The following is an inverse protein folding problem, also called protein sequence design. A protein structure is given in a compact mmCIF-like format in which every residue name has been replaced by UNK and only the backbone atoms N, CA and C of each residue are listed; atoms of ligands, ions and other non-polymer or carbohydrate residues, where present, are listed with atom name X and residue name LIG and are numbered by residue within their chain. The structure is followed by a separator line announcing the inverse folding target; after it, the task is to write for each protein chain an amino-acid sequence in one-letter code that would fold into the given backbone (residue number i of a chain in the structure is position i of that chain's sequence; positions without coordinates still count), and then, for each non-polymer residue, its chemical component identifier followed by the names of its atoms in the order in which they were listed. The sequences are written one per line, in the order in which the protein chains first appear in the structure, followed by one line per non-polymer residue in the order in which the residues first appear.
data_IF_423226993747
#
_entry.id   IF_423226993747
#
_cell.length_a   1.000
_cell.length_b   1.000
_cell.length_c   1.000
_cell.angle_alpha   90.00
_cell.angle_beta   90.00
_cell.angle_gamma   90.00
#
_symmetry.space_group_name_H-M   'P 1'
#
loop_
_entity.id
_entity.type
_entity.pdbx_description
1 polymer ?
#
# COMPACT_ATOMS: atom_id res chain seq x y z
N UNK A 1 -1.40 12.48 7.70
CA UNK A 1 -2.15 12.35 7.19
C UNK A 1 -3.07 11.84 7.88
N UNK A 2 -2.99 11.06 9.45
CA UNK A 2 -4.36 10.38 9.79
C UNK A 2 -5.84 11.07 9.68
N UNK A 3 -6.71 10.26 9.35
CA UNK A 3 -7.83 11.43 9.50
C UNK A 3 -8.48 11.98 8.10
N UNK A 4 -7.77 12.53 7.18
CA UNK A 4 -7.99 12.64 5.59
C UNK A 4 -8.23 11.23 4.55
N UNK A 5 -9.05 12.07 3.90
CA UNK A 5 -9.29 10.81 2.43
C UNK A 5 -8.64 11.82 1.40
N UNK A 6 -8.13 11.12 0.73
CA UNK A 6 -6.82 10.83 -0.25
C UNK A 6 -7.80 10.46 -1.28
N UNK A 7 -8.54 11.10 -2.39
CA UNK A 7 -9.19 10.35 -3.26
C UNK A 7 -10.72 9.32 -2.74
N UNK A 8 -10.69 8.43 -3.05
CA UNK A 8 -11.35 7.40 -2.50
C UNK A 8 -10.93 6.60 -1.02
N UNK A 9 -9.83 7.50 -0.30
CA UNK A 9 -8.91 5.96 0.66
C UNK A 9 -8.77 7.37 2.04
N UNK A 10 -9.62 6.77 3.10
CA UNK A 10 -9.51 7.27 4.60
C UNK A 10 -8.68 6.70 4.88
N UNK A 11 -7.44 7.32 5.40
CA UNK A 11 -6.23 7.20 6.06
C UNK A 11 -7.05 6.76 7.86
N UNK A 12 -6.38 5.75 7.96
CA UNK A 12 -6.95 4.93 9.56
C UNK A 12 -6.01 5.27 10.55
N UNK A 13 -4.58 4.52 10.26
CA UNK A 13 -3.41 5.07 10.71
C UNK A 13 -2.25 4.21 9.79
N UNK A 14 -0.95 4.89 11.05
CA UNK A 14 0.40 4.47 10.15
C UNK A 14 0.77 2.97 10.53
N UNK A 15 1.24 2.23 9.09
CA UNK A 15 1.84 0.94 9.56
C UNK A 15 3.20 1.00 9.39
N UNK A 16 4.12 1.68 8.97
CA UNK A 16 5.21 1.90 8.74
C UNK A 16 6.32 2.94 7.81
N UNK A 17 7.24 2.92 8.17
CA UNK A 17 7.76 4.34 7.73
C UNK A 17 9.28 3.29 6.71
N UNK A 18 10.09 3.81 6.57
CA UNK A 18 11.65 3.92 6.02
C UNK A 18 11.88 4.21 5.01
N UNK A 19 13.07 4.09 4.06
CA UNK A 19 13.60 4.93 3.17
C UNK A 19 13.32 5.92 1.91
N UNK A 20 12.02 4.42 1.76
CA UNK A 20 10.98 4.81 0.55
C UNK A 20 9.97 5.76 0.68
N UNK A 21 9.59 5.96 2.16
CA UNK A 21 8.33 6.67 1.95
C UNK A 21 8.04 5.95 3.24
N UNK A 22 5.90 6.36 3.24
CA UNK A 22 5.38 5.74 4.95
C UNK A 22 4.45 5.07 4.15
N UNK A 23 3.87 3.59 5.03
CA UNK A 23 2.56 2.78 4.16
C UNK A 23 1.81 3.25 5.82
N UNK A 24 0.55 3.50 5.07
CA UNK A 24 -0.49 3.78 6.01
C UNK A 24 -1.76 2.56 5.70
N UNK A 25 -3.14 2.20 6.94
CA UNK A 25 -3.65 1.44 6.54
C UNK A 25 -5.04 2.81 6.75
N UNK A 26 -6.09 2.16 5.10
CA UNK A 26 -6.70 2.97 4.90
C UNK A 26 -8.23 2.26 4.57
N UNK A 27 -9.07 2.72 4.93
CA UNK A 27 -10.50 2.53 3.90
C UNK A 27 -10.68 2.71 2.72
N UNK A 28 -10.92 2.33 2.04
CA UNK A 28 -11.38 2.38 0.50
C UNK A 28 -12.77 2.32 0.76
N UNK A 29 -13.21 3.51 0.37
CA UNK A 29 -14.89 3.76 0.32
C UNK A 29 -15.23 3.05 -0.41
N UNK A 30 -15.03 3.10 -1.60
CA UNK A 30 -15.64 2.93 -2.73
C UNK A 30 -15.74 1.37 -2.47
N UNK A 31 -15.20 0.76 -2.16
CA UNK A 31 -15.06 -0.94 -1.77
C UNK A 31 -15.40 -1.63 -0.93
N UNK A 32 -15.51 -0.46 0.68
CA UNK A 32 -15.87 -0.66 1.58
C UNK A 32 -15.12 -2.02 2.67
N UNK A 33 -13.38 -1.86 2.17
CA UNK A 33 -12.36 -2.39 2.60
C UNK A 33 -11.30 -2.19 3.22
N UNK A 34 -10.81 -2.95 3.88
CA UNK A 34 -9.11 -2.41 4.43
C UNK A 34 -7.82 -2.45 3.47
N UNK A 35 -7.56 -1.30 3.16
CA UNK A 35 -6.37 -1.18 2.11
C UNK A 35 -4.95 -0.89 2.97
N UNK A 36 -3.60 -1.54 2.69
CA UNK A 36 -2.88 -0.93 2.80
C UNK A 36 -1.97 -0.03 1.45
N UNK A 37 -1.74 1.63 2.21
CA UNK A 37 -1.65 2.62 1.11
C UNK A 37 -0.07 3.17 1.61
N UNK A 38 0.84 3.20 0.29
CA UNK A 38 2.37 3.64 0.44
C UNK A 38 2.50 5.27 -0.34
N UNK A 39 2.46 6.23 0.65
CA UNK A 39 3.44 7.03 0.26
C UNK A 39 4.50 7.43 -0.14
N UNK A 40 5.15 7.78 -1.18
CA UNK A 40 6.98 8.21 -1.46
C UNK A 40 7.35 9.02 -0.95
N UNK A 41 8.77 9.53 -0.33
CA UNK A 41 9.07 10.01 0.31
C UNK A 41 9.32 11.44 -0.87
N UNK A 42 9.49 12.46 -0.83
CA UNK A 42 9.24 13.09 -1.66
C UNK A 42 10.88 13.28 -2.31
N UNK A 43 11.07 13.53 -3.97
CA UNK A 43 12.17 13.54 -4.68
C UNK A 43 12.60 11.76 -5.08
N UNK A 44 11.67 10.60 -4.78
CA UNK A 44 11.70 10.12 -5.60
C UNK A 44 10.98 9.36 -6.35
N UNK A 45 11.71 10.53 -7.13
CA UNK A 45 11.17 10.51 -9.26
C UNK A 45 12.26 9.78 -10.17
N UNK A 46 13.55 9.32 -9.30
CA UNK A 46 14.46 8.36 -9.92
C UNK A 46 13.76 6.96 -10.45
N UNK A 47 13.94 6.56 -11.71
CA UNK A 47 12.77 5.59 -12.25
C UNK A 47 13.63 4.07 -11.46
N UNK A 48 14.55 4.65 -10.63
CA UNK A 48 15.12 3.10 -10.23
C UNK A 48 14.20 2.87 -9.02
N UNK A 49 13.52 4.01 -7.97
CA UNK A 49 12.92 3.48 -7.45
C UNK A 49 11.50 3.31 -7.19
N UNK A 50 10.69 4.07 -8.74
CA UNK A 50 9.52 3.11 -8.99
C UNK A 50 10.05 2.09 -9.46
N UNK A 51 10.76 1.31 -10.21
CA UNK A 51 11.14 0.49 -10.91
C UNK A 51 11.08 -0.79 -9.31
N UNK A 52 11.92 -0.63 -8.50
CA UNK A 52 11.89 -1.51 -7.37
C UNK A 52 10.62 -1.57 -6.18
N UNK A 53 10.05 -0.26 -6.31
CA UNK A 53 8.61 -0.14 -5.98
C UNK A 53 6.96 -1.56 -6.78
N UNK A 54 7.30 -0.95 -7.86
CA UNK A 54 6.54 -2.24 -8.79
C UNK A 54 7.04 -3.59 -8.50
N UNK A 55 8.49 -3.77 -7.83
CA UNK A 55 8.76 -5.65 -7.95
C UNK A 55 8.02 -5.80 -6.77
N UNK A 56 8.66 -4.96 -5.53
CA UNK A 56 7.60 -5.05 -4.22
C UNK A 56 6.27 -5.51 -4.36
N UNK A 57 5.70 -4.23 -4.88
CA UNK A 57 4.42 -4.49 -4.74
C UNK A 57 3.47 -6.04 -5.87
N UNK A 58 4.48 -6.23 -7.00
CA UNK A 58 4.14 -7.37 -7.55
C UNK A 58 4.48 -8.75 -6.81
N UNK A 59 5.84 -8.68 -6.27
CA UNK A 59 5.60 -9.26 -4.73
C UNK A 59 4.94 -10.09 -3.96
N UNK A 60 4.38 -8.83 -3.60
CA UNK A 60 3.30 -8.96 -2.66
C UNK A 60 1.98 -9.18 -2.98
N UNK A 61 1.51 -9.10 -3.96
CA UNK A 61 -0.03 -9.09 -4.72
C UNK A 61 0.18 -10.77 -4.69
N UNK A 62 1.44 -11.38 -5.06
CA UNK A 62 1.70 -12.78 -5.70
C UNK A 62 1.32 -13.66 -4.37
N UNK A 63 2.05 -12.96 -3.21
CA UNK A 63 1.67 -13.64 -1.87
C UNK A 63 0.30 -13.25 -1.33
N UNK A 64 0.04 -12.90 -1.83
CA UNK A 64 -1.57 -12.42 -1.23
C UNK A 64 -2.68 -13.36 -1.70
N UNK A 65 -2.09 -13.23 -3.34
CA UNK A 65 -3.23 -14.07 -4.14
C UNK A 65 -2.53 -15.77 -3.62
N UNK A 66 -1.58 -16.15 -3.39
CA UNK A 66 -1.45 -17.50 -2.93
C UNK A 66 -1.96 -17.73 -1.59
N UNK A 67 -2.09 -16.81 -0.68
CA UNK A 67 -3.09 -16.79 0.93
C UNK A 67 -4.04 -17.40 0.64
N UNK A 68 -4.82 -16.63 -0.39
CA UNK A 68 -6.26 -17.08 -0.59
C UNK A 68 -6.78 -18.61 -0.91
N UNK A 69 -5.55 -18.93 -1.59
CA UNK A 69 -5.90 -20.33 -2.50
C UNK A 69 -5.39 -21.20 -1.53
N UNK A 70 -5.26 -21.51 0.39
CA UNK A 70 -4.37 -22.23 0.76
C UNK A 70 -5.85 -21.88 1.91
N UNK A 71 -6.44 -21.33 2.13
CA UNK A 71 -7.51 -21.49 3.32
C UNK A 71 -8.91 -22.02 2.59
N UNK A 72 -8.66 -22.27 0.81
CA UNK A 72 -9.83 -23.62 0.40
C UNK A 72 -9.70 -24.60 0.98
N UNK A 73 -10.21 -25.30 1.98
CA UNK A 73 -10.10 -26.72 2.13
C UNK A 73 -11.20 -26.48 4.04
#
# INVERSE_FOLDING_TARGET
MIGQTISHYRILNQLGEGGMGVVYLAEDISLNTRVAVKFLAAGLDDHNYRARFLREARAATALAALSERATGT
#
